data_IF_028963936152
#
_entry.id   IF_028963936152
#
_cell.length_a   1.000
_cell.length_b   1.000
_cell.length_c   1.000
_cell.angle_alpha   90.00
_cell.angle_beta   90.00
_cell.angle_gamma   90.00
#
_symmetry.space_group_name_H-M   'P 1'
#
loop_
_entity.id
_entity.type
_entity.pdbx_description
1 polymer ?
#
# COMPACT_ATOMS: atom_id res chain seq x y z
N UNK A 1 18.61 28.79 16.24
CA UNK A 1 18.11 30.24 15.62
C UNK A 1 16.46 30.55 16.01
N UNK A 2 15.80 31.82 16.43
CA UNK A 2 14.50 32.36 16.81
C UNK A 2 13.42 32.20 16.06
N UNK A 3 12.74 31.56 16.34
CA UNK A 3 11.34 31.76 15.79
C UNK A 3 10.54 33.16 15.39
N UNK A 4 10.27 33.41 14.48
CA UNK A 4 10.08 34.99 13.94
C UNK A 4 8.66 34.96 14.49
N UNK A 5 8.57 35.95 15.57
CA UNK A 5 6.95 36.26 16.17
C UNK A 5 5.67 36.39 15.04
N UNK A 6 6.18 36.32 13.57
CA UNK A 6 4.91 36.39 12.46
C UNK A 6 5.00 34.78 11.87
N UNK A 7 5.83 33.75 12.37
CA UNK A 7 5.96 32.45 11.76
C UNK A 7 4.63 31.15 12.45
N UNK A 8 3.85 31.08 11.13
CA UNK A 8 2.99 29.95 11.31
C UNK A 8 3.21 28.52 11.53
N UNK A 9 3.14 27.97 12.88
CA UNK A 9 4.02 26.45 12.81
C UNK A 9 3.06 25.17 12.51
N UNK A 10 3.29 25.05 11.43
CA UNK A 10 2.66 23.49 11.41
C UNK A 10 3.14 22.48 11.15
N UNK A 11 2.66 21.13 12.05
CA UNK A 11 3.59 19.75 11.69
C UNK A 11 2.67 19.34 10.39
N UNK A 12 3.72 18.89 9.54
CA UNK A 12 2.96 17.97 8.82
C UNK A 12 3.59 16.53 8.62
N UNK A 13 2.84 15.65 8.54
CA UNK A 13 3.22 13.99 8.36
C UNK A 13 3.64 13.52 6.92
N UNK A 14 4.57 13.19 6.53
CA UNK A 14 4.35 11.88 5.26
C UNK A 14 4.88 11.12 5.34
N UNK A 15 3.75 9.76 5.28
CA UNK A 15 4.38 8.59 6.06
C UNK A 15 5.49 8.43 7.45
N UNK A 16 6.23 8.28 7.69
CA UNK A 16 6.84 8.53 8.62
C UNK A 16 8.04 9.84 8.81
N UNK A 17 8.17 11.13 7.97
CA UNK A 17 8.55 12.00 8.13
C UNK A 17 7.64 13.02 9.01
N UNK A 18 7.93 13.39 10.26
CA UNK A 18 6.95 14.25 10.55
C UNK A 18 8.13 15.64 10.53
N UNK A 19 7.65 16.46 10.04
CA UNK A 19 8.27 18.08 9.53
C UNK A 19 7.22 19.12 10.05
N UNK A 20 8.31 19.90 10.50
CA UNK A 20 7.76 21.21 11.56
C UNK A 20 7.59 22.22 10.40
N UNK A 21 6.57 22.66 9.95
CA UNK A 21 6.48 23.82 8.73
C UNK A 21 6.42 25.10 9.11
N UNK A 22 7.39 26.02 8.83
CA UNK A 22 6.53 27.66 9.10
C UNK A 22 5.55 27.69 7.48
N UNK A 23 4.60 28.40 7.98
CA UNK A 23 3.81 27.84 6.52
C UNK A 23 4.17 29.78 6.04
N UNK A 24 4.39 30.19 6.61
CA UNK A 24 4.66 31.95 6.18
C UNK A 24 5.93 32.24 5.74
N UNK A 25 6.85 31.85 6.09
CA UNK A 25 8.44 31.96 5.67
C UNK A 25 8.90 30.60 4.66
N UNK A 26 7.91 29.50 5.07
CA UNK A 26 8.48 28.31 3.91
C UNK A 26 9.80 27.62 4.35
N UNK A 27 10.40 27.98 6.01
CA UNK A 27 10.76 27.08 6.51
C UNK A 27 10.69 25.69 6.85
N UNK A 28 11.03 24.59 6.61
CA UNK A 28 10.98 23.18 7.47
C UNK A 28 12.11 22.79 8.29
N UNK A 29 11.31 22.41 9.15
CA UNK A 29 12.63 21.55 10.24
C UNK A 29 11.91 20.30 10.53
N UNK A 30 13.02 19.11 10.39
CA UNK A 30 13.21 17.96 10.98
C UNK A 30 13.26 17.85 12.61
N UNK A 31 12.08 17.45 12.91
CA UNK A 31 12.45 17.33 14.74
C UNK A 31 13.37 16.08 15.18
N UNK A 32 13.64 14.84 13.99
CA UNK A 32 15.02 14.18 14.55
C UNK A 32 16.53 14.72 14.27
N UNK A 33 16.57 15.29 13.61
CA UNK A 33 17.87 16.57 13.47
C UNK A 33 17.59 17.99 13.90
N UNK A 34 17.22 18.07 14.66
CA UNK A 34 17.08 19.79 15.18
C UNK A 34 17.94 20.61 15.14
N UNK A 35 19.01 20.09 14.33
CA UNK A 35 20.44 20.96 14.83
C UNK A 35 20.17 21.80 12.48
N UNK A 36 19.51 21.31 11.37
CA UNK A 36 18.99 21.80 10.82
C UNK A 36 17.84 22.19 9.92
N UNK A 37 17.87 23.95 9.47
CA UNK A 37 16.89 24.18 8.53
C UNK A 37 17.00 23.40 7.74
N UNK A 38 16.11 22.83 6.87
CA UNK A 38 15.86 22.83 5.83
C UNK A 38 15.57 23.72 4.71
N UNK A 39 16.10 24.24 4.03
CA UNK A 39 16.15 25.46 3.17
C UNK A 39 15.88 24.33 1.68
N UNK A 40 14.11 24.34 1.87
CA UNK A 40 13.66 23.75 0.47
C UNK A 40 13.84 25.02 -0.52
N UNK A 41 14.88 25.31 -1.55
CA UNK A 41 14.47 26.06 -2.85
C UNK A 41 13.62 25.76 -3.94
N UNK A 42 12.33 26.18 -3.72
CA UNK A 42 11.19 26.18 -4.43
C UNK A 42 11.61 26.11 -6.00
N UNK A 43 12.23 27.05 -6.11
CA UNK A 43 12.77 27.46 -7.54
C UNK A 43 13.36 26.15 -8.60
N UNK A 44 14.12 25.36 -7.82
CA UNK A 44 14.85 23.80 -7.99
C UNK A 44 13.31 23.30 -7.98
N UNK A 45 12.35 22.85 -7.90
CA UNK A 45 11.82 21.92 -6.77
C UNK A 45 11.18 21.82 -8.93
N UNK A 46 10.53 22.72 -9.15
CA UNK A 46 10.14 22.78 -10.56
C UNK A 46 10.57 21.96 -12.06
N UNK A 47 11.67 21.82 -11.70
CA UNK A 47 12.71 20.34 -12.42
C UNK A 47 12.99 19.60 -12.04
N UNK A 48 13.41 18.93 -10.86
CA UNK A 48 13.48 18.02 -10.60
C UNK A 48 12.08 17.13 -9.94
N UNK A 49 10.98 17.67 -9.78
CA UNK A 49 10.20 17.07 -9.22
C UNK A 49 9.24 16.14 -10.34
N UNK A 50 9.66 16.74 -11.65
CA UNK A 50 8.82 15.35 -13.04
C UNK A 50 9.90 14.42 -12.68
N UNK A 51 11.20 13.89 -12.34
CA UNK A 51 11.85 12.55 -12.48
C UNK A 51 11.37 12.18 -10.89
N UNK A 52 11.57 13.06 -9.94
CA UNK A 52 11.63 12.37 -8.58
C UNK A 52 10.01 12.00 -8.11
N UNK A 53 9.19 12.62 -8.61
CA UNK A 53 7.79 12.17 -8.21
C UNK A 53 7.47 11.20 -9.03
N UNK A 54 7.34 11.04 -10.27
CA UNK A 54 7.67 9.47 -10.98
C UNK A 54 8.35 8.66 -9.97
N UNK A 55 10.06 8.47 -9.68
CA UNK A 55 10.72 7.48 -8.98
C UNK A 55 9.44 7.66 -7.33
N UNK A 56 9.51 8.68 -6.81
CA UNK A 56 8.51 8.03 -5.61
C UNK A 56 7.01 7.69 -6.07
N UNK A 57 6.45 7.87 -6.99
CA UNK A 57 4.78 7.46 -6.86
C UNK A 57 5.22 5.62 -8.12
N UNK A 58 6.20 5.88 -8.66
CA UNK A 58 6.56 4.20 -8.74
C UNK A 58 7.09 3.32 -7.61
N UNK A 59 7.95 3.84 -6.81
CA UNK A 59 8.19 3.63 -5.39
C UNK A 59 6.25 3.37 -4.24
N UNK A 60 6.06 3.93 -4.21
CA UNK A 60 4.95 4.00 -3.47
C UNK A 60 3.75 3.23 -3.87
N UNK A 61 3.93 2.73 -5.32
CA UNK A 61 3.05 1.58 -5.84
C UNK A 61 3.63 0.17 -6.03
N UNK A 62 4.89 0.45 -5.62
CA UNK A 62 5.72 -0.87 -5.59
C UNK A 62 5.58 -1.90 -4.21
N UNK A 63 4.24 -1.31 -3.29
CA UNK A 63 4.27 -2.35 -2.25
C UNK A 63 3.11 -3.29 -2.97
N UNK A 64 4.44 -4.77 -2.42
CA UNK A 64 3.87 -5.58 -3.14
C UNK A 64 2.69 -5.94 -1.95
N UNK A 65 1.66 -6.08 -1.50
CA UNK A 65 0.29 -6.84 -1.36
C UNK A 65 0.83 -7.89 -1.43
N UNK A 66 0.40 -8.95 -0.58
CA UNK A 66 0.13 -10.79 -0.50
C UNK A 66 -0.78 -10.62 -1.90
N UNK A 67 -1.20 -9.67 -2.62
CA UNK A 67 -2.10 -9.73 -3.51
C UNK A 67 -1.85 -11.09 -4.50
N UNK A 68 -2.79 -11.97 -4.94
CA UNK A 68 -3.46 -13.03 -5.43
C UNK A 68 -2.50 -12.35 -6.82
N UNK A 69 -1.63 -13.31 -7.12
CA UNK A 69 -0.97 -12.69 -8.83
C UNK A 69 -2.04 -12.84 -9.72
N UNK A 70 -2.26 -12.42 -10.38
CA UNK A 70 -3.21 -11.86 -11.47
C UNK A 70 -3.49 -13.34 -12.43
N UNK A 71 -4.34 -13.72 -12.51
CA UNK A 71 -4.65 -14.62 -13.73
C UNK A 71 -5.35 -13.92 -14.77
N UNK A 72 -4.52 -14.40 -16.16
CA UNK A 72 -5.36 -14.22 -17.32
C UNK A 72 -7.25 -15.06 -17.26
N UNK A 73 -7.68 -15.06 -16.27
CA UNK A 73 -8.55 -15.94 -16.74
C UNK A 73 -9.94 -15.22 -16.27
N UNK A 74 -10.08 -14.50 -17.26
CA UNK A 74 -11.96 -14.06 -17.63
C UNK A 74 -12.97 -13.93 -16.22
N UNK A 75 -13.06 -13.39 -15.29
CA UNK A 75 -13.80 -13.43 -14.28
C UNK A 75 -14.73 -11.79 -13.89
N UNK A 76 -15.76 -12.21 -12.80
CA UNK A 76 -15.95 -10.84 -12.55
C UNK A 76 -15.26 -9.99 -11.66
N UNK A 77 -14.90 -8.93 -11.48
CA UNK A 77 -14.42 -8.17 -10.19
C UNK A 77 -15.53 -7.91 -9.40
N UNK A 78 -15.43 -8.53 -8.07
CA UNK A 78 -15.93 -8.33 -6.58
C UNK A 78 -15.68 -7.56 -5.57
N UNK A 79 -16.62 -6.91 -5.04
CA UNK A 79 -16.36 -6.42 -3.64
C UNK A 79 -16.81 -6.99 -3.06
N UNK A 80 -16.05 -7.12 -1.84
CA UNK A 80 -16.45 -7.50 -0.62
C UNK A 80 -16.53 -6.59 0.33
N UNK A 81 -17.40 -6.70 1.60
CA UNK A 81 -18.26 -6.14 2.56
C UNK A 81 -16.64 -5.74 3.38
N UNK A 82 -16.59 -4.80 3.92
CA UNK A 82 -15.36 -4.45 4.83
C UNK A 82 -15.93 -4.42 6.57
N UNK A 83 -14.94 -4.63 7.30
CA UNK A 83 -14.87 -4.66 8.72
C UNK A 83 -14.04 -3.67 9.36
N UNK A 84 -14.38 -2.44 9.25
CA UNK A 84 -12.94 -1.19 9.93
C UNK A 84 -13.11 -0.71 11.22
N UNK A 85 -12.10 -0.19 11.92
CA UNK A 85 -12.22 0.02 13.46
C UNK A 85 -11.59 1.40 13.12
N UNK A 86 -12.13 2.38 13.38
CA UNK A 86 -11.71 4.03 13.84
C UNK A 86 -11.78 4.55 15.22
N UNK A 87 -11.14 5.70 15.60
CA UNK A 87 -11.48 6.24 16.70
C UNK A 87 -12.60 7.58 16.66
N UNK A 88 -13.33 7.85 16.86
CA UNK A 88 -14.45 8.64 17.31
C UNK A 88 -13.58 9.73 17.76
N UNK A 89 -14.32 11.05 16.80
CA UNK A 89 -13.60 12.40 16.87
C UNK A 89 -12.22 12.82 16.13
N UNK A 90 -11.86 11.61 15.22
CA UNK A 90 -11.10 11.72 14.56
C UNK A 90 -11.17 11.81 13.06
N UNK A 91 -10.04 11.93 12.28
CA UNK A 91 -9.91 11.27 10.73
C UNK A 91 -9.02 10.50 10.53
N UNK A 92 -9.90 9.67 9.61
CA UNK A 92 -9.01 8.27 9.18
C UNK A 92 -8.58 7.68 7.71
N UNK A 93 -8.18 7.42 6.99
CA UNK A 93 -7.52 6.57 5.76
C UNK A 93 -8.26 5.44 5.99
N UNK A 94 -9.11 4.61 4.81
CA UNK A 94 -9.75 3.38 4.77
C UNK A 94 -9.16 2.92 3.55
N UNK A 95 -8.67 1.56 3.78
CA UNK A 95 -8.33 1.17 2.49
C UNK A 95 -9.35 -0.37 2.11
N UNK A 96 -10.68 0.31 1.89
CA UNK A 96 -11.88 -0.57 1.15
C UNK A 96 -11.40 -1.79 -0.18
N UNK A 97 -10.63 -1.53 -0.32
CA UNK A 97 -10.31 -2.11 -1.81
C UNK A 97 -9.44 -3.37 -1.68
N UNK A 98 -8.53 -3.62 -0.09
CA UNK A 98 -7.94 -4.95 0.30
C UNK A 98 -8.55 -6.30 0.18
N UNK A 99 -9.53 -6.39 0.30
CA UNK A 99 -10.09 -7.58 0.63
C UNK A 99 -11.02 -7.38 -1.11
N UNK A 100 -11.05 -6.71 -1.79
CA UNK A 100 -11.95 -7.24 -3.14
C UNK A 100 -10.90 -7.68 -4.53
N UNK A 101 -11.44 -8.55 -5.09
CA UNK A 101 -11.38 -9.36 -6.17
C UNK A 101 -10.91 -8.77 -7.13
N UNK A 102 -9.66 -8.59 -8.07
CA UNK A 102 -9.74 -8.65 -9.10
C UNK A 102 -9.82 -9.27 -9.98
N UNK A 103 -9.60 -9.24 -11.14
CA UNK A 103 -9.78 -10.32 -12.43
C UNK A 103 -9.12 -9.75 -13.77
N UNK A 104 -8.36 -10.34 -14.43
CA UNK A 104 -7.69 -9.96 -15.62
C UNK A 104 -6.70 -9.01 -15.57
N UNK A 105 -5.98 -9.12 -14.23
CA UNK A 105 -4.77 -7.61 -14.19
C UNK A 105 -5.33 -6.72 -13.83
N UNK A 106 -6.52 -6.21 -14.05
CA UNK A 106 -6.79 -5.56 -13.78
C UNK A 106 -6.83 -4.15 -12.21
N UNK A 107 -6.61 -3.12 -12.46
CA UNK A 107 -6.79 -2.11 -11.21
C UNK A 107 -7.92 -1.60 -10.64
N UNK A 108 -8.47 -1.88 -9.31
CA UNK A 108 -9.70 -1.72 -8.85
C UNK A 108 -9.52 -0.08 -8.75
N UNK A 109 -10.63 0.83 -8.51
CA UNK A 109 -10.82 2.05 -8.39
C UNK A 109 -12.24 2.38 -7.61
N UNK A 110 -12.39 2.67 -6.67
CA UNK A 110 -14.03 3.61 -5.93
C UNK A 110 -14.28 4.40 -6.75
N UNK A 111 -15.31 4.34 -7.13
CA UNK A 111 -16.11 5.08 -7.99
C UNK A 111 -17.34 6.01 -7.54
N UNK A 112 -17.72 5.60 -6.73
CA UNK A 112 -18.90 6.12 -5.90
C UNK A 112 -18.93 5.78 -4.59
N UNK A 113 -19.42 6.81 -3.23
CA UNK A 113 -19.49 6.18 -2.15
C UNK A 113 -21.33 6.40 -1.71
N UNK A 114 -21.34 5.89 -1.15
CA UNK A 114 -23.19 5.96 -0.71
C UNK A 114 -22.83 6.64 0.16
N UNK A 115 -23.67 7.60 0.71
CA UNK A 115 -24.26 8.18 2.23
C UNK A 115 -24.02 7.54 3.25
N UNK A 116 -23.52 7.89 4.33
CA UNK A 116 -23.05 7.06 5.62
C UNK A 116 -24.52 7.16 6.29
N UNK A 117 -24.73 6.17 7.47
CA UNK A 117 -25.87 6.35 7.82
C UNK A 117 -26.04 7.41 9.20
N UNK A 118 -24.39 8.10 9.58
CA UNK A 118 -24.35 8.67 10.79
C UNK A 118 -24.47 10.12 9.67
N UNK A 119 -24.91 11.51 10.04
CA UNK A 119 -24.85 12.45 9.70
C UNK A 119 -23.28 13.26 9.98
N UNK A 120 -23.04 13.11 11.44
CA UNK A 120 -21.86 13.90 11.72
C UNK A 120 -20.65 12.77 11.27
N UNK A 121 -21.05 12.01 10.11
CA UNK A 121 -19.81 11.15 9.47
C UNK A 121 -19.62 11.45 8.13
N UNK A 122 -18.55 12.25 7.57
CA UNK A 122 -18.38 12.28 5.83
C UNK A 122 -17.34 10.92 5.23
N UNK A 123 -17.54 10.84 4.04
CA UNK A 123 -16.66 9.86 3.61
C UNK A 123 -16.08 10.48 2.12
N UNK A 124 -15.08 10.62 1.88
CA UNK A 124 -14.63 10.87 0.02
C UNK A 124 -13.80 10.44 -0.02
N UNK A 125 -13.66 9.48 -1.57
CA UNK A 125 -12.73 8.70 -1.98
C UNK A 125 -11.62 10.23 -2.36
N UNK A 126 -10.50 9.63 -2.29
CA UNK A 126 -9.19 10.39 -2.34
C UNK A 126 -7.91 9.76 -3.21
N UNK A 127 -6.54 9.92 -3.67
CA UNK A 127 -6.08 9.36 -4.64
C UNK A 127 -6.79 8.42 -5.45
N UNK A 128 -7.73 9.10 -6.57
CA UNK A 128 -8.68 8.51 -7.24
C UNK A 128 -8.99 7.38 -7.24
N UNK A 129 -9.61 7.26 -5.79
CA UNK A 129 -10.70 6.43 -5.19
C UNK A 129 -9.72 4.80 -5.16
N UNK A 130 -8.34 4.95 -4.97
CA UNK A 130 -7.92 4.33 -4.48
C UNK A 130 -7.70 3.89 -2.67
N UNK A 131 -8.29 5.14 -1.81
CA UNK A 131 -8.80 4.78 -0.56
C UNK A 131 -10.03 5.68 -0.47
N UNK A 132 -10.32 5.47 0.43
CA UNK A 132 -11.11 6.70 1.22
C UNK A 132 -10.84 7.49 3.03
N UNK A 133 -11.29 8.38 2.86
CA UNK A 133 -11.06 9.27 4.02
C UNK A 133 -12.42 9.41 5.00
N UNK A 134 -12.19 9.04 5.95
CA UNK A 134 -13.41 8.90 6.80
C UNK A 134 -13.14 10.29 7.56
N UNK A 135 -13.95 10.97 8.04
CA UNK A 135 -13.93 11.71 8.43
C UNK A 135 -14.90 12.02 9.71
N UNK A 136 -14.96 11.33 10.99
CA UNK A 136 -15.29 11.22 12.13
C UNK A 136 -15.76 12.07 13.21
N UNK A 137 -14.54 13.14 13.12
CA UNK A 137 -14.08 14.75 14.02
C UNK A 137 -15.40 14.56 14.82
N UNK A 138 -16.39 15.03 14.22
CA UNK A 138 -17.66 15.32 14.87
C UNK A 138 -18.44 14.21 15.29
N UNK A 139 -18.09 12.91 15.32
CA UNK A 139 -19.16 11.55 15.60
C UNK A 139 -18.67 11.12 17.04
N UNK A 140 -19.40 10.48 17.57
CA UNK A 140 -19.19 10.12 18.84
C UNK A 140 -19.12 8.50 18.57
N UNK A 141 -18.73 7.54 19.47
CA UNK A 141 -18.72 6.06 19.22
C UNK A 141 -19.84 4.95 18.82
N UNK A 142 -19.89 4.43 18.14
CA UNK A 142 -20.85 3.83 17.39
C UNK A 142 -20.53 3.02 16.20
N UNK A 143 -21.50 2.39 15.57
CA UNK A 143 -21.17 1.69 14.07
C UNK A 143 -21.84 2.82 12.98
N UNK A 144 -21.16 2.81 11.85
CA UNK A 144 -21.05 3.56 10.90
C UNK A 144 -21.04 2.39 9.84
N UNK A 145 -22.32 2.27 8.82
CA UNK A 145 -22.27 1.89 7.21
C UNK A 145 -22.38 3.11 6.22
N UNK A 146 -21.79 2.67 5.34
CA UNK A 146 -22.08 3.26 3.90
C UNK A 146 -21.75 1.76 3.43
N UNK A 147 -22.28 2.40 1.63
CA UNK A 147 -21.66 1.85 0.27
C UNK A 147 -20.18 1.76 -0.74
N UNK A 148 -20.15 1.09 -1.36
CA UNK A 148 -18.66 1.90 -2.45
C UNK A 148 -19.45 0.94 -3.58
N UNK A 149 -18.99 1.55 -4.47
CA UNK A 149 -18.78 1.00 -5.79
C UNK A 149 -17.68 1.06 -6.61
N UNK A 150 -16.67 -0.40 -7.19
CA UNK A 150 -15.74 -0.24 -7.70
C UNK A 150 -16.15 -0.19 -9.51
N UNK A 151 -15.05 -0.40 -10.02
CA UNK A 151 -14.74 0.01 -10.91
C UNK A 151 -13.34 -0.71 -11.39
N UNK A 152 -13.28 -1.55 -12.76
CA UNK A 152 -11.49 -2.43 -13.29
C UNK A 152 -11.44 -1.03 -14.66
N UNK A 153 -12.44 0.10 -14.76
CA UNK A 153 -12.10 1.08 -15.73
C UNK A 153 -12.31 0.01 -17.24
N UNK A 154 -12.23 -0.92 -17.30
CA UNK A 154 -12.84 -1.66 -18.31
C UNK A 154 -14.54 -2.20 -18.96
N UNK A 155 -15.31 -1.76 -17.95
CA UNK A 155 -16.47 -1.87 -18.00
C UNK A 155 -17.26 -2.33 -16.62
N UNK A 156 -16.37 -3.51 -15.59
CA UNK A 156 -17.30 -4.22 -14.96
C UNK A 156 -17.23 -2.95 -13.47
N UNK A 157 -18.16 -3.49 -13.20
CA UNK A 157 -18.60 -2.45 -11.62
C UNK A 157 -18.86 -3.82 -10.51
N UNK A 158 -18.55 -3.70 -9.09
CA UNK A 158 -19.27 -4.44 -7.74
C UNK A 158 -19.34 -3.13 -6.99
N UNK A 159 -20.15 -3.85 -5.88
CA UNK A 159 -20.32 -2.83 -4.72
C UNK A 159 -20.47 -3.69 -3.67
N UNK A 160 -19.72 -3.16 -2.53
CA UNK A 160 -19.91 -3.73 -1.29
C UNK A 160 -20.56 -2.87 -0.12
N UNK A 161 -20.24 -3.30 0.97
CA UNK A 161 -20.68 -2.23 2.41
C UNK A 161 -19.32 -2.30 3.50
N UNK A 162 -19.05 -1.21 3.58
CA UNK A 162 -17.90 -1.07 4.68
C UNK A 162 -18.95 -0.80 5.97
N UNK A 163 -18.64 -1.41 7.20
CA UNK A 163 -18.82 -1.18 8.32
C UNK A 163 -17.72 -0.66 9.38
N UNK A 164 -17.95 0.58 9.47
CA UNK A 164 -17.13 0.76 10.10
C UNK A 164 -17.13 1.33 12.24
N UNK A 165 -16.52 0.59 13.14
CA UNK A 165 -16.60 0.71 14.66
C UNK A 165 -16.36 2.27 14.82
N UNK A 166 -16.51 3.09 15.75
CA UNK A 166 -16.14 3.87 16.11
C UNK A 166 -15.61 3.49 17.44
N UNK A 167 -14.67 3.89 17.84
CA UNK A 167 -14.15 3.08 19.81
C UNK A 167 -13.97 5.21 20.17
N UNK A 168 -14.14 5.23 21.39
CA UNK A 168 -14.28 6.65 21.84
C UNK A 168 -12.96 6.40 23.30
N UNK A 169 -12.60 5.13 23.42
CA UNK A 169 -11.35 5.23 24.38
C UNK A 169 -10.61 3.36 24.38
N UNK A 170 -9.42 3.61 25.32
CA UNK A 170 -8.72 2.36 25.50
C UNK A 170 -7.97 1.61 24.31
N UNK A 171 -7.31 1.19 24.19
CA UNK A 171 -6.00 0.70 22.96
C UNK A 171 -6.56 -0.48 22.57
N UNK A 172 -6.76 -1.21 21.63
CA UNK A 172 -6.60 -2.83 21.34
C UNK A 172 -5.92 -2.97 20.57
N UNK A 173 -4.99 -4.42 20.76
CA UNK A 173 -4.09 -4.68 19.82
C UNK A 173 -4.45 -4.71 18.60
N UNK A 174 -3.45 -4.57 17.57
CA UNK A 174 -3.40 -5.41 16.21
C UNK A 174 -4.03 -6.76 15.77
N UNK A 175 -4.98 -6.82 15.51
CA UNK A 175 -5.09 -8.47 14.58
C UNK A 175 -4.93 -8.38 13.33
N UNK A 176 -4.57 -9.79 12.97
CA UNK A 176 -4.26 -10.54 11.66
C UNK A 176 -5.93 -11.26 11.41
N UNK A 177 -6.57 -9.88 10.20
CA UNK A 177 -7.75 -10.52 10.03
C UNK A 177 -7.94 -11.23 8.35
N UNK A 178 -6.70 -11.68 7.66
CA UNK A 178 -6.85 -12.39 6.93
C UNK A 178 -5.69 -13.04 6.55
N UNK A 179 -4.85 -14.21 6.54
CA UNK A 179 -3.88 -14.91 6.29
C UNK A 179 -3.86 -15.15 4.68
N UNK A 180 -2.61 -14.12 4.36
CA UNK A 180 -2.52 -14.26 3.20
C UNK A 180 -2.08 -15.53 2.33
N UNK A 181 -2.10 -15.64 1.12
CA UNK A 181 -2.17 -16.73 -0.03
C UNK A 181 -0.43 -16.90 0.16
N UNK A 182 -0.40 -18.04 0.00
CA UNK A 182 1.08 -18.83 0.28
C UNK A 182 1.66 -18.52 -1.01
N UNK A 183 2.90 -17.85 -1.16
CA UNK A 183 4.14 -17.46 -2.00
C UNK A 183 4.41 -18.20 -2.40
N UNK A 184 4.91 -18.54 -3.50
CA UNK A 184 5.77 -19.23 -3.90
C UNK A 184 7.13 -18.09 -4.39
N UNK A 185 8.11 -19.04 -3.79
CA UNK A 185 9.73 -18.10 -4.17
C UNK A 185 10.71 -19.44 -4.62
N UNK A 186 11.21 -19.00 -5.95
CA UNK A 186 12.40 -19.69 -6.00
C UNK A 186 13.56 -19.98 -5.19
N UNK A 187 14.18 -21.09 -5.10
CA UNK A 187 15.17 -21.79 -4.29
C UNK A 187 16.50 -20.66 -5.15
N UNK A 188 17.15 -19.71 -4.34
CA UNK A 188 18.06 -19.02 -4.46
C UNK A 188 17.50 -17.17 -4.83
N UNK A 189 16.24 -17.09 -4.67
CA UNK A 189 15.49 -15.63 -5.05
C UNK A 189 15.03 -15.18 -3.80
N UNK A 190 14.44 -14.12 -3.78
CA UNK A 190 13.96 -13.61 -2.72
C UNK A 190 13.09 -12.90 -2.57
N UNK A 191 11.89 -12.56 -2.00
CA UNK A 191 10.61 -11.77 -2.02
C UNK A 191 9.96 -10.83 -1.19
N UNK A 192 9.75 -9.63 -1.84
CA UNK A 192 9.33 -8.53 -0.99
C UNK A 192 7.84 -8.36 -0.82
N UNK A 193 6.74 -7.62 0.29
CA UNK A 193 5.64 -7.64 -0.07
C UNK A 193 5.67 -7.08 1.87
N UNK A 194 3.99 -6.50 1.43
CA UNK A 194 3.49 -5.73 2.88
C UNK A 194 3.39 -6.51 3.71
N UNK A 195 3.70 -6.62 4.68
CA UNK A 195 2.95 -7.55 5.80
C UNK A 195 2.04 -6.81 6.35
N UNK A 196 1.99 -6.00 6.72
CA UNK A 196 0.39 -5.05 7.46
C UNK A 196 -0.69 -5.21 6.47
N UNK A 197 -0.69 -5.44 5.08
CA UNK A 197 -1.70 -5.08 4.26
C UNK A 197 -2.92 -6.59 4.49
N UNK A 198 -2.19 -7.74 5.71
CA UNK A 198 -3.60 -8.13 6.66
C UNK A 198 -3.92 -8.33 7.69
N UNK A 199 -3.49 -7.33 8.54
CA UNK A 199 -3.41 -6.24 9.52
C UNK A 199 -4.32 -5.17 9.80
N UNK A 200 -5.39 -5.00 10.50
CA UNK A 200 -5.69 -4.28 10.66
C UNK A 200 -5.84 -3.73 12.70
N UNK A 201 -5.98 -2.68 12.80
CA UNK A 201 -6.34 -2.05 14.40
C UNK A 201 -7.75 -2.00 14.46
N UNK A 202 -8.57 -2.38 15.18
CA UNK A 202 -9.44 -2.01 15.96
C UNK A 202 -9.75 -0.76 16.19
N UNK A 203 -8.64 0.32 16.91
CA UNK A 203 -9.26 1.47 16.90
C UNK A 203 -8.62 2.32 15.53
N UNK A 204 -8.09 1.91 14.64
CA UNK A 204 -7.85 2.71 13.33
C UNK A 204 -6.62 2.89 13.60
N UNK A 205 -5.59 3.14 14.62
CA UNK A 205 -4.36 3.67 14.92
C UNK A 205 -2.91 2.66 13.87
N UNK A 206 -2.39 3.77 13.86
CA UNK A 206 -1.49 3.42 12.50
C UNK A 206 -0.42 2.07 12.89
N UNK A 207 -0.49 1.28 12.19
CA UNK A 207 0.50 0.01 12.55
C UNK A 207 2.22 0.33 12.03
N UNK A 208 2.67 -0.62 12.47
CA UNK A 208 4.45 -0.91 12.17
C UNK A 208 4.67 -1.91 12.58
N UNK A 209 5.59 -2.90 11.47
CA UNK A 209 6.45 -3.89 11.29
C UNK A 209 7.39 -3.52 11.96
N UNK A 210 7.25 -4.54 14.03
CA UNK A 210 8.10 -5.18 14.74
C UNK A 210 8.98 -5.81 14.08
N UNK A 211 9.00 -7.23 14.04
CA UNK A 211 9.86 -8.49 13.47
C UNK A 211 8.93 -9.42 12.65
N UNK A 212 9.87 -10.30 12.14
CA UNK A 212 9.26 -11.80 11.34
C UNK A 212 10.19 -12.41 11.82
N UNK A 213 10.40 -13.79 11.70
CA UNK A 213 10.91 -14.46 11.98
C UNK A 213 10.38 -15.69 11.65
N UNK A 214 11.08 -16.38 10.77
CA UNK A 214 10.74 -18.15 10.16
C UNK A 214 10.85 -19.06 11.19
N UNK A 215 9.93 -19.88 11.11
CA UNK A 215 9.61 -20.72 12.23
C UNK A 215 9.91 -22.21 11.19
N UNK A 216 10.68 -23.07 12.66
CA UNK A 216 10.88 -24.13 12.12
C UNK A 216 12.42 -24.05 11.32
N UNK A 217 13.48 -23.52 11.18
CA UNK A 217 14.11 -23.48 10.40
C UNK A 217 15.11 -22.16 10.09
N UNK A 218 16.48 -22.41 9.98
CA UNK A 218 17.59 -21.35 10.26
C UNK A 218 18.40 -21.21 8.83
N UNK A 219 17.82 -21.93 7.51
CA UNK A 219 18.36 -21.80 6.43
C UNK A 219 17.38 -20.72 5.54
N UNK A 220 17.12 -20.03 6.04
CA UNK A 220 16.15 -18.96 4.95
C UNK A 220 17.01 -17.33 5.86
N UNK A 221 16.68 -16.35 5.45
CA UNK A 221 17.20 -15.22 5.96
C UNK A 221 15.33 -13.84 6.07
N UNK A 222 14.85 -13.47 7.21
CA UNK A 222 14.02 -13.05 6.76
C UNK A 222 14.22 -11.25 7.45
N UNK A 223 14.00 -10.23 6.81
CA UNK A 223 14.22 -8.93 7.50
C UNK A 223 12.78 -7.82 7.21
N UNK A 224 12.71 -7.15 8.05
CA UNK A 224 11.75 -6.23 8.23
C UNK A 224 12.02 -4.92 8.29
N UNK A 225 10.99 -3.99 7.96
CA UNK A 225 11.12 -2.41 7.81
C UNK A 225 9.51 -2.15 8.53
N UNK A 226 9.78 -1.36 9.42
CA UNK A 226 8.93 -0.88 9.95
C UNK A 226 7.38 -0.35 9.48
N UNK A 227 7.76 0.28 7.79
CA UNK A 227 6.70 0.35 6.93
C UNK A 227 6.30 -0.52 6.49
N UNK A 228 5.95 -1.59 6.97
CA UNK A 228 5.34 -2.86 6.56
C UNK A 228 6.10 -3.75 5.50
N UNK A 229 7.32 -3.36 5.06
CA UNK A 229 8.17 -4.03 3.87
C UNK A 229 8.38 -5.81 4.90
N UNK A 230 8.34 -6.72 4.67
CA UNK A 230 8.61 -7.83 5.02
C UNK A 230 9.75 -8.68 3.63
N UNK A 231 10.87 -9.00 3.97
CA UNK A 231 11.83 -9.58 2.85
C UNK A 231 11.89 -10.81 2.99
N UNK A 232 11.73 -11.71 2.38
CA UNK A 232 12.01 -13.37 2.67
C UNK A 232 13.46 -13.82 1.68
N UNK A 233 14.22 -14.54 2.21
CA UNK A 233 15.08 -14.81 1.11
C UNK A 233 15.17 -16.39 1.83
N UNK A 234 15.66 -16.99 0.12
CA UNK A 234 15.11 -18.41 0.27
C UNK A 234 16.45 -19.08 0.72
N UNK A 235 17.80 -18.58 1.05
CA UNK A 235 19.04 -18.96 1.47
C UNK A 235 19.16 -20.11 0.99
N UNK A 236 19.61 -20.94 1.65
CA UNK A 236 20.16 -22.28 1.69
C UNK A 236 18.67 -23.23 1.31
N UNK A 237 17.77 -23.07 1.77
CA UNK A 237 16.81 -23.97 1.61
C UNK A 237 16.68 -24.33 -0.02
N UNK A 238 16.21 -26.06 -0.06
CA UNK A 238 16.21 -26.16 -1.73
C UNK A 238 14.99 -25.93 -1.96
N UNK A 239 14.11 -26.38 -0.71
CA UNK A 239 12.52 -26.62 -1.09
C UNK A 239 11.76 -26.92 -0.25
N UNK A 240 10.21 -26.69 0.19
CA UNK A 240 9.56 -26.51 1.25
C UNK A 240 8.64 -25.44 2.01
N UNK A 241 7.37 -25.49 2.77
CA UNK A 241 6.91 -24.44 3.20
C UNK A 241 7.61 -23.83 4.52
N UNK A 242 7.41 -22.34 4.61
CA UNK A 242 8.10 -21.95 5.39
C UNK A 242 7.18 -21.03 6.08
N UNK A 243 6.57 -21.48 7.68
CA UNK A 243 5.87 -20.19 7.98
C UNK A 243 7.00 -18.72 8.69
N UNK A 244 6.57 -18.13 8.68
CA UNK A 244 6.70 -16.60 9.07
C UNK A 244 5.84 -15.77 9.90
N UNK A 245 6.30 -15.76 11.30
CA UNK A 245 5.46 -15.14 12.50
C UNK A 245 5.92 -13.64 12.21
N UNK A 246 4.88 -12.88 11.74
CA UNK A 246 5.15 -11.41 12.33
C UNK A 246 4.42 -10.58 13.29
N UNK A 247 5.13 -9.95 13.93
CA UNK A 247 5.19 -8.79 14.98
C UNK A 247 4.54 -7.33 14.84
N UNK A 248 3.06 -6.71 15.23
CA UNK A 248 2.88 -5.42 14.33
C UNK A 248 2.56 -4.83 15.89
N UNK A 249 2.93 -3.74 15.61
CA UNK A 249 2.42 -2.51 16.72
C UNK A 249 1.24 -1.53 16.57
N UNK A 250 0.72 -0.96 16.94
CA UNK A 250 0.10 0.19 16.83
C UNK A 250 0.93 1.09 17.78
N UNK A 251 1.97 1.15 18.39
CA UNK A 251 2.85 1.59 19.14
C UNK A 251 2.29 1.89 21.00
N UNK A 252 1.62 1.19 21.18
CA UNK A 252 1.09 1.13 22.77
C UNK A 252 0.72 -0.58 22.97
N UNK A 253 0.32 -1.87 21.60
CA UNK A 253 0.31 -2.66 21.98
C UNK A 253 0.81 -3.64 20.53
N UNK A 254 1.19 -5.17 20.98
CA UNK A 254 1.15 -5.72 19.80
C UNK A 254 0.65 -6.70 19.24
N UNK A 255 0.39 -7.42 18.16
CA UNK A 255 -0.28 -8.40 17.59
C UNK A 255 0.62 -9.29 16.87
N UNK A 256 0.50 -10.40 16.64
CA UNK A 256 1.14 -11.95 16.22
C UNK A 256 0.35 -12.34 14.72
N UNK A 257 1.05 -12.56 14.07
CA UNK A 257 0.37 -12.98 12.85
C UNK A 257 0.99 -13.76 11.93
N UNK A 258 0.53 -14.50 10.83
CA UNK A 258 1.18 -15.53 10.33
C UNK A 258 1.78 -15.60 8.10
N UNK A 259 2.56 -15.17 8.01
CA UNK A 259 2.74 -15.50 6.54
C UNK A 259 3.33 -16.96 5.74
N UNK A 260 2.65 -17.01 5.01
CA UNK A 260 3.69 -18.51 4.41
C UNK A 260 4.26 -18.46 2.97
N UNK A 261 5.55 -18.87 3.17
CA UNK A 261 6.08 -18.65 1.65
C UNK A 261 6.30 -20.69 1.59
N UNK A 262 6.22 -20.80 0.35
CA UNK A 262 6.71 -22.17 -0.54
C UNK A 262 7.84 -22.17 -1.34
N UNK A 263 9.15 -22.43 -1.08
CA UNK A 263 10.75 -22.21 -2.20
C UNK A 263 10.28 -23.77 -2.74
N UNK A 264 10.35 -23.25 -4.13
CA UNK A 264 10.76 -24.15 -5.55
C UNK A 264 11.64 -24.17 -5.72
N UNK A 265 12.10 -25.24 -6.44
CA UNK A 265 13.27 -25.61 -7.08
C UNK A 265 13.53 -24.68 -8.37
N UNK A 266 14.76 -24.29 -8.33
CA UNK A 266 15.55 -23.15 -9.56
C UNK A 266 14.53 -23.79 -10.36
N UNK A 267 14.69 -22.80 -11.14
CA UNK A 267 13.78 -22.31 -12.74
C UNK A 267 12.96 -23.14 -12.84
N UNK A 268 11.97 -23.04 -12.08
CA UNK A 268 10.66 -23.36 -12.16
C UNK A 268 9.57 -22.70 -12.17
N UNK A 269 9.77 -21.38 -12.06
CA UNK A 269 8.70 -20.51 -11.96
C UNK A 269 8.67 -19.50 -12.63
N UNK A 270 7.61 -19.45 -13.48
CA UNK A 270 7.37 -18.26 -14.78
C UNK A 270 7.73 -16.75 -13.66
N UNK A 271 8.09 -15.96 -14.74
CA UNK A 271 7.99 -14.46 -14.08
C UNK A 271 6.70 -14.05 -13.74
N UNK A 272 6.18 -13.18 -12.85
CA UNK A 272 4.91 -12.13 -12.32
C UNK A 272 5.21 -10.52 -12.90
N UNK A 273 4.47 -10.55 -13.30
CA UNK A 273 4.59 -8.65 -13.31
C UNK A 273 2.47 -8.23 -12.29
N UNK A 274 3.05 -7.62 -11.45
CA UNK A 274 1.92 -6.53 -10.93
C UNK A 274 1.25 -5.87 -11.95
N UNK A 275 0.23 -5.96 -12.01
CA UNK A 275 -0.89 -4.66 -12.57
C UNK A 275 -0.46 -3.20 -12.32
N UNK A 276 -0.54 -2.48 -13.29
CA UNK A 276 -0.05 -1.21 -13.10
C UNK A 276 -0.60 -0.47 -13.46
N UNK A 277 -1.14 1.00 -12.88
CA UNK A 277 -2.10 2.15 -12.98
C UNK A 277 -1.41 3.20 -13.20
N UNK A 278 -1.17 3.98 -14.67
CA UNK A 278 -0.74 5.40 -14.50
C UNK A 278 -1.70 6.15 -15.05
N UNK A 279 -1.75 7.60 -14.22
CA UNK A 279 -2.98 8.41 -14.80
C UNK A 279 -2.02 9.32 -15.64
N UNK A 280 -2.46 9.25 -17.06
CA UNK A 280 -1.82 10.38 -18.07
C UNK A 280 -3.13 11.63 -18.30
N UNK A 281 -2.31 12.45 -19.03
CA UNK A 281 -2.75 13.69 -19.76
C UNK A 281 -3.01 13.25 -21.48
N UNK A 282 -3.93 13.46 -22.28
CA UNK A 282 -4.35 13.16 -23.56
C UNK A 282 -3.04 13.74 -24.45
N UNK A 283 -2.80 13.06 -25.53
CA UNK A 283 -1.49 13.67 -26.26
C UNK A 283 0.12 13.89 -25.13
N UNK A 284 -0.14 12.71 -24.42
CA UNK A 284 1.41 12.99 -23.57
C UNK A 284 1.97 11.75 -23.63
N UNK A 285 3.17 11.99 -23.75
CA UNK A 285 4.41 10.14 -23.83
C UNK A 285 4.18 10.33 -22.28
N UNK A 286 3.75 8.85 -22.35
CA UNK A 286 4.16 8.34 -20.73
C UNK A 286 4.71 6.91 -20.44
N UNK A 287 6.16 6.79 -20.08
CA UNK A 287 6.90 5.98 -19.56
C UNK A 287 6.27 4.90 -18.66
N UNK A 288 6.79 3.54 -18.58
CA UNK A 288 5.94 2.90 -17.92
C UNK A 288 7.33 1.84 -17.75
N UNK A 289 8.04 1.70 -16.74
CA UNK A 289 9.41 0.82 -16.14
C UNK A 289 9.36 -0.48 -15.59
N UNK A 290 8.76 -1.17 -16.92
CA UNK A 290 7.98 -2.74 -16.07
C UNK A 290 9.22 -3.61 -14.97
N UNK A 291 10.29 -3.22 -15.47
CA UNK A 291 11.13 -3.72 -14.46
C UNK A 291 11.02 -3.69 -13.15
N UNK A 292 10.52 -2.52 -12.70
CA UNK A 292 10.14 -2.07 -11.36
C UNK A 292 8.83 -3.12 -10.85
N UNK A 293 7.82 -3.67 -11.64
CA UNK A 293 6.62 -4.07 -11.45
C UNK A 293 6.80 -5.96 -11.40
N UNK A 294 8.00 -6.46 -11.57
CA UNK A 294 8.47 -7.80 -11.77
C UNK A 294 8.53 -8.44 -10.68
N UNK A 295 8.41 -9.43 -10.14
CA UNK A 295 8.61 -10.02 -8.97
C UNK A 295 9.68 -10.70 -8.79
N UNK A 296 10.37 -11.03 -7.44
CA UNK A 296 11.71 -11.42 -7.71
C UNK A 296 11.26 -13.04 -7.43
N UNK A 297 9.81 -14.06 -7.78
CA UNK A 297 9.78 -14.88 -7.31
C UNK A 297 10.58 -16.20 -8.34
N UNK A 298 11.43 -15.36 -9.63
CA UNK A 298 12.17 -16.48 -10.37
C UNK A 298 13.58 -15.67 -10.60
N UNK A 299 14.18 -16.28 -10.58
CA UNK A 299 15.60 -16.31 -10.92
C UNK A 299 15.98 -15.95 -12.80
N UNK A 300 14.79 -16.48 -13.51
CA UNK A 300 14.61 -15.92 -14.82
C UNK A 300 14.72 -14.67 -15.59
N UNK A 301 15.52 -14.02 -16.15
CA UNK A 301 15.42 -12.32 -16.23
C UNK A 301 14.21 -12.36 -17.17
N UNK A 302 12.91 -11.46 -16.43
CA UNK A 302 11.68 -11.17 -17.27
C UNK A 302 12.14 -10.68 -18.42
N UNK A 303 11.40 -10.80 -20.02
CA UNK A 303 11.67 -10.48 -20.70
C UNK A 303 10.34 -9.80 -21.37
N UNK A 304 9.74 -8.51 -21.77
CA UNK A 304 8.74 -8.27 -22.40
C UNK A 304 8.65 -8.56 -24.10
N UNK A 305 7.61 -9.78 -24.49
CA UNK A 305 7.91 -9.87 -25.70
C UNK A 305 7.04 -9.63 -26.37
N UNK A 306 5.64 -9.35 -26.27
CA UNK A 306 4.65 -8.09 -26.66
C UNK A 306 3.51 -7.36 -25.47
N UNK A 307 3.54 -5.99 -26.62
CA UNK A 307 2.79 -5.04 -25.87
C UNK A 307 1.41 -4.73 -26.81
N UNK A 308 0.33 -5.36 -26.41
CA UNK A 308 -0.80 -4.60 -27.24
C UNK A 308 -1.46 -3.72 -26.87
N UNK A 309 -1.34 -2.53 -27.78
CA UNK A 309 -1.84 -1.41 -27.67
C UNK A 309 -3.66 -0.82 -27.33
N UNK A 310 -3.86 -0.49 -26.84
CA UNK A 310 -5.67 0.16 -26.98
C UNK A 310 -5.43 0.78 -28.23
N UNK A 311 -6.96 1.00 -29.02
CA UNK A 311 -7.07 1.46 -30.41
C UNK A 311 -6.89 3.14 -30.13
N UNK A 312 -6.43 3.18 -31.00
CA UNK A 312 -5.86 5.20 -31.08
C UNK A 312 -3.89 5.55 -29.89
N UNK A 313 -3.92 4.53 -29.34
CA UNK A 313 -2.74 4.25 -28.35
C UNK A 313 -1.14 3.94 -29.55
N UNK A 314 -0.50 4.47 -29.41
CA UNK A 314 1.12 4.13 -29.61
C UNK A 314 2.06 3.74 -28.38
N UNK A 315 2.96 2.01 -28.77
CA UNK A 315 3.87 1.95 -27.81
C UNK A 315 4.85 1.85 -28.75
N UNK A 316 6.30 2.45 -28.07
CA UNK A 316 7.47 2.51 -28.04
C UNK A 316 8.20 1.41 -26.96
N UNK A 317 8.83 -0.09 -26.95
CA UNK A 317 9.50 -0.45 -26.07
C UNK A 317 11.18 -0.20 -25.95
N UNK A 318 11.77 -0.13 -25.20
CA UNK A 318 13.25 0.09 -25.15
C UNK A 318 13.56 -1.48 -24.31
N UNK A 319 14.53 -2.24 -24.73
CA UNK A 319 15.32 -3.40 -25.04
C UNK A 319 16.18 -2.68 -23.22
N UNK A 320 16.40 -1.61 -23.01
CA UNK A 320 17.61 -1.64 -21.77
C UNK A 320 17.19 -1.29 -20.68
N UNK A 321 16.58 -1.69 -20.03
CA UNK A 321 15.02 -1.26 -19.09
C UNK A 321 14.57 -2.33 -18.56
#
# INVERSE_FOLDING_TARGET
ESVNTTSELVFRTNHRLVVLNDTVNGNVWNPEDSTKVIKIQWNKIQTEQTEKEQQNNDSANNHHDFSKTCSAQSGQIKAEDDEIGARAGSEQILDALRNDEQTDCSVLKITKVGAPNNKDVTISPIYDGRYLQLDASAASAGTVTFTYDISDGRGQTSSATVTVTLNDGGNHAPVQFDTPPEIDVEQGASYTANALSSFNDPDGDPLTLVSAVAQNTDQVQVSTRADGQLTFNTGALASGRVGVEVTVSDGTATGTGMVYFSVKPANTLAAVIDPVAKTTVPNTDTVVKLSSYVHGTSLQPAQLTQVDTPNGASTTTNAAD
#
